data_IF_677721869338
#
_entry.id   IF_677721869338
#
_cell.length_a   1.000
_cell.length_b   1.000
_cell.length_c   1.000
_cell.angle_alpha   90.00
_cell.angle_beta   90.00
_cell.angle_gamma   90.00
#
_symmetry.space_group_name_H-M   'P 1'
#
loop_
_entity.id
_entity.type
_entity.pdbx_description
1 polymer ?
#
# COMPACT_ATOMS: atom_id res chain seq x y z
N UNK A 1 17.19 15.67 -16.15
CA UNK A 1 16.04 16.36 -16.90
C UNK A 1 14.89 17.28 -16.66
N UNK A 2 14.28 16.97 -15.87
CA UNK A 2 13.21 17.86 -15.25
C UNK A 2 13.73 19.37 -14.71
N UNK A 3 14.77 19.36 -13.77
CA UNK A 3 16.02 20.62 -13.55
C UNK A 3 15.85 21.31 -14.76
N UNK A 4 16.55 21.21 -15.53
CA UNK A 4 17.41 21.35 -16.94
C UNK A 4 15.91 22.46 -17.87
N UNK A 5 15.03 21.53 -17.71
CA UNK A 5 13.64 22.35 -18.47
C UNK A 5 13.32 23.42 -17.47
N UNK A 6 13.24 23.08 -16.20
CA UNK A 6 12.37 24.42 -15.06
C UNK A 6 13.98 25.44 -15.96
N UNK A 7 14.66 25.58 -15.43
CA UNK A 7 15.74 26.50 -15.29
C UNK A 7 15.78 27.43 -16.93
N UNK A 8 15.15 26.83 -18.16
CA UNK A 8 14.95 27.34 -19.33
C UNK A 8 13.79 28.54 -19.65
N UNK A 9 13.36 28.25 -17.86
CA UNK A 9 12.23 29.63 -17.77
C UNK A 9 10.50 29.04 -17.70
N UNK A 10 9.81 29.85 -17.14
CA UNK A 10 8.17 29.30 -16.78
C UNK A 10 7.32 29.33 -17.98
N UNK A 11 7.92 29.92 -19.02
CA UNK A 11 7.28 29.94 -20.10
C UNK A 11 7.38 29.43 -21.13
N UNK A 12 7.96 27.93 -20.91
CA UNK A 12 8.14 26.84 -21.53
C UNK A 12 7.36 25.96 -21.88
N UNK A 13 6.72 24.85 -22.94
CA UNK A 13 5.32 24.45 -23.17
C UNK A 13 5.46 23.02 -22.21
N UNK A 14 7.11 22.53 -21.78
CA UNK A 14 7.12 21.77 -21.00
C UNK A 14 7.41 21.66 -19.04
N UNK A 15 7.69 22.98 -18.87
CA UNK A 15 7.48 23.54 -17.55
C UNK A 15 6.91 23.25 -16.59
N UNK A 16 5.38 22.91 -16.88
CA UNK A 16 4.65 22.47 -15.43
C UNK A 16 4.77 20.74 -15.66
N UNK A 17 4.95 20.30 -16.85
CA UNK A 17 5.06 18.79 -16.74
C UNK A 17 6.80 18.56 -16.27
N UNK A 18 7.56 19.45 -16.63
CA UNK A 18 9.48 19.22 -15.33
C UNK A 18 8.68 19.24 -14.38
N UNK A 19 8.09 20.55 -14.19
CA UNK A 19 7.87 20.62 -12.51
C UNK A 19 7.00 19.66 -11.86
N UNK A 20 6.43 19.11 -12.20
CA UNK A 20 5.64 17.80 -11.81
C UNK A 20 6.15 16.69 -11.82
N UNK A 21 7.28 16.55 -12.83
CA UNK A 21 8.01 15.20 -12.34
C UNK A 21 8.86 15.19 -11.43
N UNK A 22 9.67 16.47 -11.07
CA UNK A 22 10.36 16.88 -10.19
C UNK A 22 9.93 16.42 -8.88
N UNK A 23 8.60 17.29 -8.60
CA UNK A 23 8.07 16.68 -7.18
C UNK A 23 7.55 15.30 -7.52
N UNK A 24 7.23 15.04 -8.16
CA UNK A 24 6.67 13.23 -8.32
C UNK A 24 7.74 12.35 -7.76
N UNK A 25 8.99 12.70 -8.36
CA UNK A 25 9.96 12.33 -7.69
C UNK A 25 10.57 12.50 -6.42
N UNK A 26 10.40 13.27 -5.85
CA UNK A 26 10.22 13.69 -4.45
C UNK A 26 9.52 13.17 -3.85
N UNK A 27 7.72 12.86 -4.40
CA UNK A 27 7.21 12.33 -3.50
C UNK A 27 7.02 10.66 -4.01
N UNK A 28 7.73 10.33 -4.73
CA UNK A 28 8.57 8.24 -5.01
C UNK A 28 9.34 8.35 -3.26
N UNK A 29 10.33 8.98 -3.29
CA UNK A 29 11.06 9.03 -2.31
C UNK A 29 10.22 8.67 -0.80
N UNK A 30 8.93 9.45 -0.71
CA UNK A 30 8.27 9.42 0.06
C UNK A 30 7.29 7.59 0.25
N UNK A 31 6.99 7.75 -0.35
CA UNK A 31 6.71 6.43 -0.95
C UNK A 31 7.22 5.21 -0.81
N UNK A 32 8.63 5.64 -0.96
CA UNK A 32 9.80 4.38 -0.90
C UNK A 32 9.83 4.37 0.23
N UNK A 33 9.94 5.31 1.40
CA UNK A 33 9.94 5.10 2.82
C UNK A 33 11.68 6.07 2.99
N UNK A 34 12.22 6.50 1.67
CA UNK A 34 13.11 7.34 2.06
C UNK A 34 13.19 8.45 2.50
N UNK A 35 12.33 9.29 2.57
CA UNK A 35 11.76 10.40 2.98
C UNK A 35 10.63 10.10 4.54
N UNK A 36 10.64 10.26 5.48
CA UNK A 36 9.52 10.12 6.25
C UNK A 36 9.39 11.01 7.53
N UNK A 37 10.82 12.01 7.05
CA UNK A 37 10.40 13.25 8.37
C UNK A 37 9.52 14.10 8.13
N UNK A 38 8.83 14.51 9.19
CA UNK A 38 7.73 15.23 8.91
C UNK A 38 8.16 17.08 8.68
N UNK A 39 9.06 17.24 8.98
CA UNK A 39 9.62 18.90 8.09
C UNK A 39 9.77 18.52 6.79
N UNK A 40 10.19 17.10 5.92
CA UNK A 40 10.63 16.96 4.88
C UNK A 40 9.14 16.99 4.18
N UNK A 41 8.29 16.31 4.55
CA UNK A 41 7.21 16.35 3.77
C UNK A 41 6.22 17.34 3.71
N UNK A 42 6.12 17.97 4.75
CA UNK A 42 5.58 19.42 5.03
C UNK A 42 6.71 20.45 3.53
N UNK A 43 7.63 20.54 3.86
CA UNK A 43 8.32 21.30 2.12
C UNK A 43 7.84 20.65 0.84
N UNK A 44 7.76 19.75 0.49
CA UNK A 44 7.27 19.08 -0.42
C UNK A 44 5.92 19.64 0.02
N UNK A 45 4.78 19.58 0.66
CA UNK A 45 3.58 20.07 0.57
C UNK A 45 3.42 21.25 0.22
N UNK A 46 4.50 22.15 0.55
CA UNK A 46 4.38 23.59 0.47
C UNK A 46 5.44 23.76 -1.15
N UNK A 47 6.10 23.14 -1.85
CA UNK A 47 6.05 23.14 -3.40
C UNK A 47 5.38 22.69 -4.55
N UNK A 48 4.44 21.70 -3.77
CA UNK A 48 3.06 21.26 -4.79
C UNK A 48 2.39 22.68 -4.59
N UNK A 49 2.01 23.33 -3.26
CA UNK A 49 0.92 24.49 -3.36
C UNK A 49 1.52 25.46 -4.16
N UNK A 50 2.89 25.64 -4.41
CA UNK A 50 3.30 26.62 -4.56
C UNK A 50 3.30 26.85 -6.40
N UNK A 51 3.33 25.46 -6.64
CA UNK A 51 3.32 24.78 -8.42
C UNK A 51 1.80 25.42 -8.34
N UNK A 52 0.97 24.93 -7.58
CA UNK A 52 -0.78 25.01 -8.04
C UNK A 52 -0.71 26.55 -8.06
N UNK A 53 -0.44 27.78 -7.20
CA UNK A 53 -0.66 28.74 -7.03
C UNK A 53 -0.14 29.81 -8.15
N UNK A 54 1.57 29.33 -8.68
CA UNK A 54 1.65 30.19 -9.91
C UNK A 54 1.47 29.69 -11.54
N UNK A 55 0.47 28.77 -10.86
CA UNK A 55 -0.21 27.95 -12.76
C UNK A 55 -1.33 28.77 -12.83
N UNK A 56 -1.89 28.89 -13.62
CA UNK A 56 -3.10 28.60 -14.07
C UNK A 56 -3.98 27.80 -14.34
N UNK A 57 -5.25 27.74 -13.41
CA UNK A 57 -6.34 26.68 -13.45
C UNK A 57 -6.55 25.74 -14.89
N UNK A 58 -6.51 24.44 -14.49
CA UNK A 58 -6.87 23.47 -15.66
C UNK A 58 -6.41 22.01 -15.41
N UNK A 59 -7.11 20.92 -16.70
CA UNK A 59 -7.00 19.81 -16.34
C UNK A 59 -5.25 19.28 -15.97
N UNK A 60 -4.30 20.16 -16.88
CA UNK A 60 -3.44 20.12 -16.62
C UNK A 60 -2.31 19.93 -15.08
N UNK A 61 -2.87 20.45 -13.95
CA UNK A 61 -2.32 20.87 -12.89
C UNK A 61 -2.85 19.39 -12.04
N UNK A 62 -4.38 18.32 -12.80
CA UNK A 62 -4.80 17.60 -11.97
C UNK A 62 -3.90 16.68 -11.01
N UNK A 63 -2.53 16.32 -11.80
CA UNK A 63 -1.84 15.46 -11.10
C UNK A 63 -1.01 16.23 -9.76
N UNK A 64 -0.84 17.31 -10.14
CA UNK A 64 -0.60 18.18 -8.95
C UNK A 64 -1.15 18.18 -7.36
N UNK A 65 -2.54 18.29 -7.56
CA UNK A 65 -3.25 18.03 -6.96
C UNK A 65 -3.61 16.85 -6.18
N UNK A 66 -3.96 15.06 -7.18
CA UNK A 66 -3.63 14.34 -6.64
C UNK A 66 -2.87 13.80 -5.70
N UNK A 67 -1.21 14.60 -6.05
CA UNK A 67 -0.04 13.86 -5.12
C UNK A 67 0.28 14.08 -3.73
N UNK A 68 -0.50 15.75 -3.45
CA UNK A 68 -0.61 16.64 -2.71
C UNK A 68 -1.85 16.39 -2.33
N UNK A 69 -2.90 15.81 -2.33
CA UNK A 69 -4.00 14.63 -1.99
C UNK A 69 -3.67 13.35 -1.16
N UNK A 70 -2.92 12.67 -1.91
CA UNK A 70 -2.59 11.84 -1.22
C UNK A 70 -1.39 11.79 -0.39
N UNK A 71 -0.02 12.79 -0.59
CA UNK A 71 0.82 13.13 0.35
C UNK A 71 -0.14 13.62 2.14
N UNK A 72 -0.85 14.63 1.83
CA UNK A 72 -1.53 14.48 3.11
C UNK A 72 -2.43 13.75 3.56
N UNK A 73 -3.14 12.77 3.23
CA UNK A 73 -4.07 11.49 3.51
C UNK A 73 -3.28 10.32 4.11
N UNK A 74 -2.23 10.24 3.09
CA UNK A 74 -1.58 8.49 3.44
C UNK A 74 -0.20 8.89 4.00
N UNK A 75 0.15 9.95 4.20
CA UNK A 75 1.72 9.86 4.78
C UNK A 75 1.86 11.00 5.88
N UNK A 76 0.92 12.02 6.10
CA UNK A 76 1.19 13.50 6.88
C UNK A 76 -0.20 13.04 7.58
N UNK A 77 -0.79 12.03 7.54
CA UNK A 77 -2.33 11.86 8.59
C UNK A 77 -3.06 13.41 8.56
N UNK A 78 -2.81 13.84 7.19
CA UNK A 78 -4.06 15.01 7.99
C UNK A 78 -4.84 15.19 6.65
N UNK A 79 -6.10 14.79 7.36
CA UNK A 79 -7.28 14.19 6.28
C UNK A 79 -8.26 15.36 5.93
N UNK A 80 -8.20 16.56 7.19
CA UNK A 80 -9.18 17.71 6.31
C UNK A 80 -8.23 18.49 5.36
N UNK A 81 -6.77 18.49 5.59
CA UNK A 81 -6.11 19.35 4.43
C UNK A 81 -6.34 18.60 3.04
N UNK A 82 -6.13 16.95 3.26
CA UNK A 82 -6.41 15.97 1.61
C UNK A 82 -8.23 15.83 1.09
N UNK A 83 -9.06 15.86 2.43
CA UNK A 83 -10.56 16.36 1.67
C UNK A 83 -10.80 17.72 1.08
N UNK A 84 -9.44 18.81 1.89
CA UNK A 84 -9.59 20.26 0.95
C UNK A 84 -9.08 20.07 -0.65
N UNK A 85 -7.87 19.30 -0.78
CA UNK A 85 -7.23 19.12 -2.20
C UNK A 85 -8.07 18.70 -2.81
N UNK A 86 -8.74 17.18 -2.33
CA UNK A 86 -9.25 16.50 -3.59
C UNK A 86 -10.45 17.36 -4.11
N UNK A 87 -11.32 17.70 -2.93
CA UNK A 87 -12.44 18.67 -3.70
C UNK A 87 -11.77 20.01 -4.72
N UNK A 88 -10.50 20.38 -4.55
CA UNK A 88 -10.19 21.31 -5.20
C UNK A 88 -9.77 20.46 -6.76
N UNK A 89 -9.88 19.85 -6.45
CA UNK A 89 -9.25 18.46 -7.69
C UNK A 89 -10.44 18.43 -8.76
N UNK A 90 -11.32 18.19 -7.75
CA UNK A 90 -12.48 17.69 -8.40
C UNK A 90 -13.42 18.99 -9.22
N UNK A 91 -13.21 20.20 -8.98
CA UNK A 91 -13.26 21.08 -9.22
C UNK A 91 -12.38 22.43 -10.59
N UNK A 92 -11.38 21.37 -11.06
CA UNK A 92 -10.61 21.80 -11.88
C UNK A 92 -11.31 21.76 -13.60
N UNK A 93 -11.45 22.89 -14.01
CA UNK A 93 -11.99 23.26 -15.52
C UNK A 93 -11.36 22.42 -16.38
N UNK A 94 -12.22 21.67 -17.14
CA UNK A 94 -11.56 20.85 -18.61
C UNK A 94 -11.10 19.45 -18.12
N UNK A 95 -11.55 18.78 -17.18
CA UNK A 95 -11.17 17.41 -16.73
C UNK A 95 -11.75 16.41 -18.20
N UNK A 96 -11.19 15.20 -17.91
CA UNK A 96 -11.64 14.05 -18.78
C UNK A 96 -12.42 13.60 -17.88
N UNK A 97 -13.55 13.26 -18.23
CA UNK A 97 -14.37 11.82 -17.42
C UNK A 97 -13.57 11.08 -16.95
N UNK A 98 -12.21 10.90 -16.98
CA UNK A 98 -11.53 9.60 -16.84
C UNK A 98 -10.66 10.29 -15.54
N UNK A 99 -10.21 11.45 -16.00
CA UNK A 99 -10.01 11.89 -14.52
C UNK A 99 -11.06 12.54 -13.41
N UNK A 100 -12.06 12.86 -14.28
CA UNK A 100 -13.29 13.19 -13.27
C UNK A 100 -13.50 11.48 -11.96
N UNK A 101 -13.21 10.47 -12.80
CA UNK A 101 -13.36 9.44 -12.14
C UNK A 101 -12.79 8.84 -11.11
N UNK A 102 -11.36 9.20 -11.63
CA UNK A 102 -9.97 8.94 -10.82
C UNK A 102 -10.02 10.16 -9.56
N UNK A 103 -10.47 11.22 -9.91
CA UNK A 103 -10.54 12.35 -8.58
C UNK A 103 -11.56 11.37 -7.30
N UNK A 104 -12.83 10.56 -7.75
CA UNK A 104 -14.10 10.41 -7.31
C UNK A 104 -13.02 9.42 -6.07
N UNK A 105 -12.41 8.73 -6.62
CA UNK A 105 -11.70 6.94 -6.21
C UNK A 105 -10.76 7.77 -5.25
N UNK A 106 -9.97 8.89 -6.23
CA UNK A 106 -9.38 9.06 -4.50
C UNK A 106 -9.77 10.18 -3.26
N UNK A 107 -10.80 10.52 -3.61
CA UNK A 107 -12.29 10.88 -2.95
C UNK A 107 -12.36 10.13 -1.92
N UNK A 108 -13.33 8.97 -2.77
CA UNK A 108 -13.24 7.97 -1.47
C UNK A 108 -12.22 7.17 -0.60
N UNK A 109 -10.97 7.14 -1.33
CA UNK A 109 -10.20 6.80 -0.76
C UNK A 109 -9.54 7.82 1.06
N UNK A 110 -9.99 8.65 0.68
CA UNK A 110 -9.54 9.91 1.56
C UNK A 110 -10.96 9.34 2.42
N UNK A 111 -12.03 9.50 2.42
CA UNK A 111 -13.01 9.16 3.23
C UNK A 111 -12.67 8.06 3.57
N UNK A 112 -12.22 7.05 3.10
CA UNK A 112 -12.03 5.64 3.98
C UNK A 112 -11.13 5.57 5.20
N UNK A 113 -10.08 6.39 4.75
CA UNK A 113 -8.91 6.82 6.06
C UNK A 113 -9.93 7.86 6.53
N UNK A 114 -10.64 8.56 6.65
CA UNK A 114 -11.78 9.40 7.73
C UNK A 114 -12.27 8.29 8.48
N UNK A 115 -12.49 7.00 8.17
CA UNK A 115 -13.42 6.51 8.65
C UNK A 115 -14.76 6.49 8.34
N UNK A 116 -15.20 7.25 6.81
CA UNK A 116 -16.05 7.14 6.11
C UNK A 116 -16.22 6.08 5.38
N UNK A 117 -16.42 4.98 5.73
CA UNK A 117 -16.34 3.62 4.74
C UNK A 117 -17.73 3.67 4.66
N UNK A 118 -19.05 4.15 4.51
CA UNK A 118 -20.10 3.89 3.38
C UNK A 118 -20.53 4.74 2.40
N UNK A 119 -20.06 6.20 3.01
CA UNK A 119 -19.39 7.13 1.69
C UNK A 119 -18.61 6.66 0.74
N UNK A 120 -17.51 6.15 1.53
CA UNK A 120 -16.50 5.33 0.23
C UNK A 120 -17.16 4.72 -0.60
N UNK A 121 -17.65 3.58 0.11
CA UNK A 121 -18.56 2.46 -0.52
C UNK A 121 -19.95 3.01 -2.10
N UNK A 122 -20.33 4.21 -1.39
CA UNK A 122 -21.23 4.73 -2.15
C UNK A 122 -20.49 5.36 -3.71
N UNK A 123 -19.53 6.17 -3.05
CA UNK A 123 -18.25 6.68 -4.53
C UNK A 123 -17.76 5.43 -5.45
N UNK A 124 -17.38 4.82 -4.65
CA UNK A 124 -16.79 3.50 -5.47
C UNK A 124 -18.17 2.90 -6.65
N UNK A 125 -18.84 2.44 -6.17
CA UNK A 125 -20.42 1.85 -6.55
C UNK A 125 -20.90 2.84 -7.83
N UNK A 126 -20.78 4.38 -7.45
CA UNK A 126 -21.26 4.97 -8.50
C UNK A 126 -20.21 5.06 -10.09
N UNK A 127 -18.71 4.89 -9.45
CA UNK A 127 -17.79 4.65 -10.36
C UNK A 127 -17.90 3.33 -11.37
N UNK A 128 -18.15 2.69 -10.10
CA UNK A 128 -18.34 1.06 -11.11
C UNK A 128 -19.50 1.19 -11.87
N UNK A 129 -20.58 1.62 -11.67
CA UNK A 129 -22.13 1.72 -12.41
C UNK A 129 -21.55 2.84 -13.69
N UNK A 130 -20.74 3.24 -13.57
CA UNK A 130 -20.81 4.82 -14.77
C UNK A 130 -19.48 4.26 -15.63
N UNK A 131 -18.81 3.40 -15.02
CA UNK A 131 -17.64 2.61 -16.04
C UNK A 131 -17.12 1.47 -15.89
N UNK A 132 -18.59 0.87 -15.88
CA UNK A 132 -18.45 -0.71 -15.84
C UNK A 132 -17.78 -1.30 -17.59
N UNK A 133 -16.99 -2.35 -17.61
CA UNK A 133 -16.12 -2.92 -18.25
C UNK A 133 -14.86 -1.95 -18.60
N UNK A 134 -14.69 -1.10 -18.15
CA UNK A 134 -13.23 -0.52 -17.73
C UNK A 134 -12.69 -0.16 -16.91
N UNK A 135 -11.26 -0.22 -17.17
CA UNK A 135 -10.45 -0.44 -15.96
C UNK A 135 -10.54 0.62 -14.74
N UNK A 136 -10.98 1.82 -14.95
CA UNK A 136 -11.81 2.13 -13.66
C UNK A 136 -12.50 2.00 -12.88
N UNK A 137 -13.38 1.35 -13.81
CA UNK A 137 -14.63 0.94 -13.32
C UNK A 137 -14.21 -0.41 -12.01
N UNK A 138 -13.08 -1.44 -13.08
CA UNK A 138 -12.46 -2.33 -12.04
C UNK A 138 -12.22 -2.49 -11.09
N UNK A 139 -11.51 -1.19 -11.39
CA UNK A 139 -10.50 -0.39 -9.49
C UNK A 139 -11.26 -0.67 -8.82
N UNK A 140 -12.47 0.80 -9.11
CA UNK A 140 -13.84 0.53 -8.30
C UNK A 140 -14.22 -0.71 -7.53
N UNK A 141 -14.64 -1.58 -8.48
CA UNK A 141 -14.99 -2.80 -7.84
C UNK A 141 -14.51 -3.48 -7.29
N UNK A 142 -12.94 -3.59 -7.25
CA UNK A 142 -12.06 -4.19 -6.17
C UNK A 142 -12.41 -3.34 -4.88
N UNK A 143 -11.97 -2.08 -4.85
CA UNK A 143 -12.23 -1.04 -4.02
C UNK A 143 -13.50 -1.49 -2.54
N UNK A 144 -14.60 -1.59 -3.48
CA UNK A 144 -16.10 -2.36 -3.17
C UNK A 144 -15.72 -3.90 -2.49
N UNK A 145 -14.88 -4.60 -3.23
CA UNK A 145 -14.56 -5.52 -2.56
C UNK A 145 -13.88 -6.06 -1.13
N UNK A 146 -13.01 -5.06 -1.24
CA UNK A 146 -12.57 -4.26 0.20
C UNK A 146 -13.20 -3.96 1.05
N UNK A 147 -14.35 -3.42 0.82
CA UNK A 147 -15.33 -2.50 1.76
C UNK A 147 -15.86 -3.43 2.26
N UNK A 148 -16.42 -4.63 1.78
CA UNK A 148 -17.25 -6.03 2.04
C UNK A 148 -16.04 -6.68 2.90
N UNK A 149 -14.89 -6.58 2.87
CA UNK A 149 -14.21 -7.60 3.44
C UNK A 149 -13.75 -7.00 4.99
N UNK A 150 -14.20 -5.63 5.35
CA UNK A 150 -13.68 -4.78 5.91
C UNK A 150 -15.04 -5.05 7.11
N UNK A 151 -15.85 -5.24 6.09
CA UNK A 151 -17.58 -5.23 6.91
C UNK A 151 -17.77 -6.72 7.26
N UNK A 152 -16.63 -7.55 6.99
CA UNK A 152 -16.58 -8.87 6.97
C UNK A 152 -17.99 -9.60 5.96
N UNK A 153 -18.56 -8.77 5.29
CA UNK A 153 -19.29 -9.57 4.07
C UNK A 153 -18.40 -10.53 3.12
N UNK A 154 -18.00 -11.96 3.51
CA UNK A 154 -16.80 -12.40 3.12
C UNK A 154 -17.47 -13.07 1.52
N UNK A 155 -18.64 -13.38 1.59
CA UNK A 155 -19.45 -14.11 0.66
C UNK A 155 -19.36 -13.33 -0.75
N UNK A 156 -20.13 -11.89 -0.36
CA UNK A 156 -20.19 -10.61 -1.26
C UNK A 156 -18.91 -10.30 -2.37
N UNK A 157 -17.78 -10.34 -1.33
CA UNK A 157 -16.30 -9.76 -1.72
C UNK A 157 -15.90 -11.23 -2.13
N UNK A 158 -15.85 -12.31 -1.85
CA UNK A 158 -15.60 -13.52 -3.00
C UNK A 158 -16.04 -13.29 -4.25
N UNK A 159 -17.36 -12.91 -3.79
CA UNK A 159 -18.53 -13.21 -6.25
C UNK A 159 -17.79 -11.57 -6.66
N UNK A 160 -17.75 -10.60 -5.61
CA UNK A 160 -17.22 -9.26 -6.85
C UNK A 160 -15.53 -9.87 -7.12
N UNK A 161 -14.49 -10.27 -6.55
CA UNK A 161 -13.34 -10.60 -7.12
C UNK A 161 -13.15 -11.38 -8.14
N UNK A 162 -13.68 -12.36 -8.16
CA UNK A 162 -13.54 -13.65 -8.78
C UNK A 162 -14.13 -13.09 -10.11
N UNK A 163 -14.98 -12.31 -10.64
CA UNK A 163 -14.93 -11.52 -11.85
C UNK A 163 -14.28 -10.94 -11.93
N UNK A 164 -12.93 -10.09 -11.29
CA UNK A 164 -11.87 -9.65 -11.68
C UNK A 164 -10.84 -10.07 -11.50
N UNK A 165 -10.37 -11.59 -11.70
CA UNK A 165 -9.35 -12.43 -12.06
C UNK A 165 -8.92 -12.88 -13.17
N UNK A 166 -10.18 -12.39 -13.99
CA UNK A 166 -10.64 -12.06 -15.68
C UNK A 166 -10.32 -11.28 -16.23
N UNK A 167 -9.44 -9.90 -15.47
CA UNK A 167 -9.79 -8.77 -16.26
C UNK A 167 -8.45 -8.70 -16.40
N UNK A 168 -8.16 -7.71 -17.69
CA UNK A 168 -7.31 -7.39 -18.68
C UNK A 168 -6.41 -6.60 -17.96
N UNK A 169 -6.78 -6.00 -16.93
CA UNK A 169 -5.62 -5.14 -15.94
C UNK A 169 -4.97 -6.08 -15.03
N UNK A 170 -3.76 -6.51 -15.49
CA UNK A 170 -2.95 -7.57 -14.49
C UNK A 170 -2.93 -7.16 -12.81
N UNK A 171 -2.76 -6.00 -12.59
CA UNK A 171 -2.66 -5.59 -11.47
C UNK A 171 -3.91 -5.61 -10.82
N UNK A 172 -5.22 -5.22 -11.44
CA UNK A 172 -6.39 -5.58 -10.46
C UNK A 172 -6.62 -6.69 -10.40
N UNK A 173 -6.08 -8.00 -12.11
CA UNK A 173 -6.50 -9.22 -11.32
C UNK A 173 -5.73 -9.78 -10.44
N UNK A 174 -4.27 -9.46 -9.83
CA UNK A 174 -3.60 -9.85 -8.88
C UNK A 174 -3.86 -9.75 -7.33
N UNK A 175 -4.29 -8.41 -7.17
CA UNK A 175 -4.87 -7.87 -6.51
C UNK A 175 -6.36 -8.35 -5.74
N UNK A 176 -7.23 -8.94 -7.06
CA UNK A 176 -8.38 -9.74 -6.55
C UNK A 176 -8.02 -11.45 -6.39
N UNK A 177 -7.52 -11.59 -6.53
CA UNK A 177 -6.54 -12.93 -6.74
C UNK A 177 -6.19 -13.11 -5.21
N UNK A 178 -4.99 -12.30 -4.83
CA UNK A 178 -4.56 -11.70 -3.47
C UNK A 178 -5.99 -11.45 -2.30
N UNK A 179 -7.05 -10.97 -2.84
CA UNK A 179 -8.19 -10.62 -1.80
C UNK A 179 -8.98 -12.50 -1.83
N UNK A 180 -8.95 -12.70 -3.08
CA UNK A 180 -9.88 -13.65 -3.12
C UNK A 180 -9.31 -15.31 -2.30
N UNK A 181 -7.63 -15.54 -2.25
CA UNK A 181 -6.96 -16.21 -1.29
C UNK A 181 -7.23 -15.98 -0.18
N UNK A 182 -6.76 -14.65 0.58
CA UNK A 182 -6.83 -14.55 1.58
C UNK A 182 -8.36 -14.96 2.41
N UNK A 183 -9.06 -14.59 1.61
CA UNK A 183 -10.28 -15.13 2.35
C UNK A 183 -10.98 -16.53 1.94
N UNK A 184 -9.96 -16.71 1.33
CA UNK A 184 -10.63 -18.71 0.72
C UNK A 184 -9.75 -19.63 2.13
N UNK A 185 -8.59 -19.49 1.94
CA UNK A 185 -7.79 -19.97 2.70
C UNK A 185 -8.08 -20.38 4.45
N UNK A 186 -8.46 -18.89 4.65
CA UNK A 186 -8.57 -18.28 5.60
C UNK A 186 -10.57 -18.21 6.42
N UNK A 187 -11.33 -19.04 5.65
CA UNK A 187 -12.39 -19.63 6.23
C UNK A 187 -12.60 -20.79 6.85
N UNK A 188 -12.96 -20.76 7.47
CA UNK A 188 -13.51 -22.32 8.65
C UNK A 188 -15.09 -22.67 8.71
N UNK A 189 -15.31 -23.43 9.37
CA UNK A 189 -16.57 -24.19 9.50
C UNK A 189 -17.01 -22.76 10.52
N UNK A 190 -16.68 -22.26 11.58
CA UNK A 190 -16.89 -21.07 11.96
C UNK A 190 -18.15 -19.95 11.26
N UNK A 191 -19.60 -20.12 11.16
CA UNK A 191 -20.38 -20.06 10.75
C UNK A 191 -20.13 -18.20 10.94
N UNK A 192 -19.62 -17.70 11.60
CA UNK A 192 -19.27 -15.93 11.76
C UNK A 192 -18.15 -15.65 11.77
N UNK A 193 -17.21 -16.44 11.33
CA UNK A 193 -15.80 -16.80 11.10
C UNK A 193 -15.05 -14.94 11.56
N UNK A 194 -15.39 -15.79 12.93
CA UNK A 194 -14.70 -14.43 13.61
C UNK A 194 -13.22 -14.47 14.19
N UNK A 195 -12.70 -15.11 13.61
CA UNK A 195 -10.86 -14.60 13.24
C UNK A 195 -10.45 -13.80 12.23
N UNK A 196 -10.98 -14.35 11.55
CA UNK A 196 -10.88 -13.52 9.77
C UNK A 196 -11.64 -12.20 9.99
N UNK A 197 -12.82 -12.35 10.64
CA UNK A 197 -13.27 -10.73 10.83
C UNK A 197 -12.78 -9.55 11.65
N UNK A 198 -11.83 -10.29 12.79
CA UNK A 198 -11.19 -9.81 13.18
C UNK A 198 -9.85 -9.40 12.86
N UNK A 199 -9.41 -10.29 11.98
CA UNK A 199 -8.20 -9.86 11.09
C UNK A 199 -8.54 -8.68 10.18
N UNK A 200 -10.13 -8.62 9.25
CA UNK A 200 -10.35 -7.48 8.90
C UNK A 200 -10.12 -6.46 9.00
N UNK A 201 -11.19 -6.34 10.60
CA UNK A 201 -11.01 -5.29 11.37
C UNK A 201 -9.80 -4.81 11.69
N UNK A 202 -8.72 -5.61 11.90
CA UNK A 202 -7.68 -4.89 12.20
C UNK A 202 -6.65 -4.08 10.42
N UNK A 203 -6.72 -4.93 9.54
CA UNK A 203 -6.20 -3.65 8.04
C UNK A 203 -7.16 -2.98 7.97
N UNK A 204 -8.04 -2.76 8.31
CA UNK A 204 -8.87 -1.68 8.16
C UNK A 204 -8.20 -0.36 9.08
N UNK A 205 -8.10 -0.97 10.49
CA UNK A 205 -7.92 0.25 11.38
C UNK A 205 -6.22 0.49 10.66
N UNK A 206 -4.95 -0.22 10.44
CA UNK A 206 -4.03 -0.14 9.68
C UNK A 206 -4.31 0.56 8.47
N UNK A 207 -5.30 0.53 7.39
CA UNK A 207 -5.76 1.26 6.58
C UNK A 207 -6.18 2.41 7.31
N UNK A 208 -6.29 2.81 8.16
CA UNK A 208 -6.76 4.10 8.55
C UNK A 208 -5.77 4.52 9.42
N UNK A 209 -4.40 4.50 9.36
CA UNK A 209 -3.66 4.44 10.25
C UNK A 209 -3.37 4.49 11.87
N UNK A 210 -4.62 3.95 12.30
CA UNK A 210 -4.76 3.63 14.06
C UNK A 210 -4.12 2.25 14.42
N UNK A 211 -2.65 2.14 13.61
CA UNK A 211 -1.54 1.34 13.97
C UNK A 211 -1.76 0.71 15.41
N UNK A 212 -1.74 1.69 16.33
CA UNK A 212 -1.87 1.36 18.03
C UNK A 212 -3.35 0.17 18.31
N UNK A 213 -4.50 0.52 17.28
CA UNK A 213 -5.94 -0.25 17.32
C UNK A 213 -5.29 -1.42 16.68
N UNK A 214 -4.89 -1.49 15.49
CA UNK A 214 -4.69 -2.51 14.51
C UNK A 214 -3.60 -3.39 15.49
N UNK A 215 -2.37 -2.95 16.04
CA UNK A 215 -1.54 -3.76 16.88
C UNK A 215 -2.49 -4.90 17.75
N UNK A 216 -3.30 -4.20 18.64
CA UNK A 216 -4.32 -4.39 19.46
C UNK A 216 -4.30 -5.81 19.23
N UNK A 217 -5.48 -5.45 17.90
CA UNK A 217 -6.53 -6.42 17.30
C UNK A 217 -5.57 -7.91 17.14
N UNK A 218 -4.28 -7.57 16.34
CA UNK A 218 -3.60 -8.51 16.12
C UNK A 218 -2.85 -9.47 16.90
N UNK A 219 -2.53 -8.76 18.28
CA UNK A 219 -1.77 -9.64 18.96
C UNK A 219 -3.55 -10.12 20.10
N UNK A 220 -4.61 -9.95 20.22
CA UNK A 220 -5.76 -10.55 20.39
C UNK A 220 -5.80 -11.70 20.01
N UNK A 221 -5.61 -11.68 18.34
CA UNK A 221 -5.58 -12.83 17.17
C UNK A 221 -4.49 -13.69 18.08
N UNK A 222 -3.29 -13.45 17.70
CA UNK A 222 -2.21 -13.95 17.60
C UNK A 222 -2.51 -15.24 19.35
N UNK A 223 -3.20 -14.30 20.48
CA UNK A 223 -3.21 -15.38 21.36
C UNK A 223 -4.59 -16.12 21.29
N UNK A 224 -5.46 -15.57 20.55
CA UNK A 224 -6.74 -16.38 21.21
C UNK A 224 -6.65 -17.53 20.09
N UNK A 225 -6.41 -17.45 19.03
CA UNK A 225 -6.81 -18.12 17.78
C UNK A 225 -5.44 -18.63 17.33
N UNK A 226 -4.59 -19.27 17.75
CA UNK A 226 -2.94 -19.62 17.96
C UNK A 226 -2.49 -20.90 16.64
N UNK A 227 -4.09 -21.76 16.50
CA UNK A 227 -3.46 -22.58 14.98
C UNK A 227 -4.63 -22.15 13.98
N UNK A 228 -5.28 -20.69 14.21
CA UNK A 228 -6.43 -20.71 13.04
C UNK A 228 -5.60 -20.39 11.63
N UNK A 229 -6.11 -20.95 10.24
CA UNK A 229 -5.27 -20.29 9.31
C UNK A 229 -4.82 -18.96 9.26
N UNK A 230 -5.89 -17.87 9.75
CA UNK A 230 -5.65 -16.46 9.50
C UNK A 230 -4.05 -16.15 9.95
N UNK A 231 -3.23 -16.83 10.71
CA UNK A 231 -1.97 -16.87 11.52
C UNK A 231 -0.90 -16.00 11.24
N UNK A 232 -0.66 -16.89 9.60
CA UNK A 232 0.67 -15.92 9.06
C UNK A 232 0.01 -15.25 8.59
N UNK A 233 -0.68 -14.19 7.74
CA UNK A 233 -1.36 -13.09 7.62
C UNK A 233 -1.52 -12.07 8.45
N UNK A 234 -1.63 -12.41 9.97
CA UNK A 234 -1.73 -11.72 11.15
C UNK A 234 -0.37 -11.02 11.67
N UNK A 235 0.73 -12.62 11.28
CA UNK A 235 1.95 -12.51 11.90
C UNK A 235 2.62 -11.40 10.82
N UNK A 236 2.69 -11.52 9.39
CA UNK A 236 3.12 -10.77 8.42
C UNK A 236 2.23 -9.39 8.84
N UNK A 237 1.44 -9.01 9.11
CA UNK A 237 0.33 -7.99 9.09
C UNK A 237 0.89 -6.95 10.85
N UNK A 238 1.34 -7.26 11.47
CA UNK A 238 2.08 -7.10 12.91
C UNK A 238 3.50 -6.80 12.61
N UNK A 239 4.09 -7.46 11.78
CA UNK A 239 5.64 -7.36 11.14
C UNK A 239 5.88 -6.29 10.73
N UNK A 240 4.71 -6.25 9.72
CA UNK A 240 4.81 -4.42 9.04
C UNK A 240 5.06 -3.24 9.46
N UNK A 241 3.58 -3.40 10.41
CA UNK A 241 3.37 -2.29 11.49
C UNK A 241 4.65 -1.98 12.14
N UNK A 242 5.26 -3.12 12.66
CA UNK A 242 6.23 -3.03 13.93
C UNK A 242 7.86 -2.08 12.95
N UNK A 243 7.72 -2.57 11.65
CA UNK A 243 8.79 -2.31 11.04
C UNK A 243 8.71 -0.74 10.33
N UNK A 244 7.46 -0.55 10.33
CA UNK A 244 6.96 0.67 9.93
C UNK A 244 7.67 2.00 11.32
N UNK A 245 6.62 0.90 12.71
CA UNK A 245 7.52 2.04 14.05
C UNK A 245 8.82 2.12 14.56
N UNK A 246 9.62 1.34 13.80
CA UNK A 246 10.98 0.95 14.33
C UNK A 246 11.22 -0.21 15.10
N UNK A 247 10.59 -0.47 15.03
CA UNK A 247 10.62 -1.83 16.25
C UNK A 247 11.72 -3.20 15.66
N UNK A 248 11.91 -2.78 14.98
CA UNK A 248 12.87 -3.92 13.87
C UNK A 248 13.37 -4.87 14.24
N UNK A 249 13.39 -5.36 15.53
CA UNK A 249 14.17 -6.96 16.67
C UNK A 249 12.61 -7.49 16.76
N UNK A 250 11.61 -7.10 17.26
CA UNK A 250 10.29 -7.60 17.15
C UNK A 250 9.84 -7.99 15.54
N UNK A 251 9.53 -6.74 15.36
CA UNK A 251 9.46 -7.29 13.41
C UNK A 251 10.26 -8.34 12.42
N UNK A 252 11.36 -8.50 12.95
CA UNK A 252 12.15 -9.29 12.15
C UNK A 252 11.85 -10.63 12.89
N UNK A 253 11.82 -11.07 14.23
CA UNK A 253 11.56 -12.31 14.79
C UNK A 253 9.79 -12.77 14.04
N UNK A 254 8.73 -12.13 14.08
CA UNK A 254 7.31 -11.94 13.57
C UNK A 254 7.69 -12.52 12.46
N UNK A 255 8.34 -11.91 11.18
CA UNK A 255 8.75 -12.90 9.69
C UNK A 255 9.63 -14.05 9.93
N UNK A 256 9.99 -13.73 11.03
CA UNK A 256 10.85 -15.25 11.37
C UNK A 256 10.02 -16.47 11.06
N UNK A 257 9.07 -16.27 12.38
CA UNK A 257 7.84 -17.20 12.71
C UNK A 257 7.05 -17.41 11.41
N UNK A 258 6.87 -16.43 10.71
CA UNK A 258 6.24 -16.75 9.63
C UNK A 258 6.71 -17.70 8.59
N UNK A 259 8.06 -17.30 8.26
CA UNK A 259 9.22 -18.04 7.51
C UNK A 259 9.91 -19.61 7.84
N UNK A 260 9.64 -20.07 9.00
CA UNK A 260 9.97 -20.95 9.77
C UNK A 260 8.53 -21.74 10.37
N UNK A 261 7.64 -21.37 10.64
CA UNK A 261 6.55 -22.11 10.89
C UNK A 261 5.32 -22.72 9.90
N UNK A 262 5.39 -21.52 8.69
CA UNK A 262 4.60 -21.36 7.58
C UNK A 262 5.44 -21.96 6.27
N UNK A 263 6.40 -22.70 6.29
CA UNK A 263 6.65 -22.32 5.37
C UNK A 263 6.54 -22.87 3.95
N UNK A 264 5.19 -23.68 3.67
CA UNK A 264 4.38 -23.83 2.16
C UNK A 264 3.50 -22.88 2.14
N UNK A 265 3.13 -21.74 3.04
CA UNK A 265 2.24 -20.88 2.61
C UNK A 265 3.06 -19.84 2.14
N UNK A 266 2.34 -18.37 1.10
CA UNK A 266 2.62 -17.93 0.13
C UNK A 266 3.62 -16.65 0.47
N UNK A 267 3.27 -16.62 1.92
CA UNK A 267 4.58 -15.76 2.52
C UNK A 267 5.31 -16.08 3.01
N UNK A 268 5.76 -17.29 2.95
CA UNK A 268 7.23 -17.74 3.93
C UNK A 268 7.93 -17.15 2.96
N UNK A 269 8.18 -17.05 1.68
CA UNK A 269 9.41 -16.43 1.37
C UNK A 269 9.87 -14.85 1.42
N UNK A 270 8.56 -14.07 1.27
CA UNK A 270 8.49 -12.53 1.61
C UNK A 270 8.83 -12.32 2.61
N UNK A 271 8.39 -13.29 3.81
CA UNK A 271 8.94 -12.91 4.88
C UNK A 271 9.94 -13.06 5.37
N UNK A 272 10.77 -14.04 5.48
CA UNK A 272 12.25 -14.54 5.02
C UNK A 272 13.11 -13.41 4.48
N UNK A 273 12.35 -12.92 3.01
CA UNK A 273 13.28 -11.41 2.57
C UNK A 273 13.47 -10.91 3.15
N UNK A 274 12.46 -10.32 4.13
CA UNK A 274 12.18 -9.03 4.80
C UNK A 274 13.30 -9.58 6.24
N UNK A 275 13.09 -10.32 6.83
CA UNK A 275 13.26 -10.45 7.88
C UNK A 275 15.37 -10.55 7.64
N UNK A 276 15.63 -10.76 6.47
CA UNK A 276 17.09 -11.05 6.19
C UNK A 276 17.51 -9.39 5.99
N UNK A 277 16.95 -8.83 5.64
CA UNK A 277 16.80 -7.33 5.13
C UNK A 277 17.05 -6.55 6.16
N UNK A 278 15.93 -6.98 7.45
CA UNK A 278 15.69 -6.11 8.71
C UNK A 278 17.35 -6.78 9.50
N UNK A 279 17.68 -7.45 9.89
CA UNK A 279 19.08 -8.08 9.62
C UNK A 279 19.99 -7.50 9.66
N UNK A 280 20.44 -7.18 7.98
CA UNK A 280 21.58 -6.91 7.40
C UNK A 280 21.53 -5.34 7.64
N UNK A 281 20.57 -4.65 7.11
CA UNK A 281 20.47 -3.01 6.85
C UNK A 281 19.90 -2.31 8.71
N UNK A 282 19.35 -3.16 9.60
CA UNK A 282 18.69 -2.00 10.70
C UNK A 282 19.23 -2.67 11.72
N UNK A 283 19.69 -4.42 12.09
CA UNK A 283 19.71 -4.51 13.54
C UNK A 283 21.43 -5.12 13.14
N UNK A 284 22.35 -4.93 11.81
CA UNK A 284 23.58 -5.24 11.94
C UNK A 284 24.00 -6.46 11.89
N UNK A 285 23.39 -7.43 11.42
CA UNK A 285 23.41 -9.04 12.02
C UNK A 285 23.66 -9.92 10.59
N UNK A 286 24.73 -9.29 9.95
CA UNK A 286 25.29 -9.54 8.65
C UNK A 286 25.33 -11.36 8.28
N UNK A 287 25.91 -12.14 9.54
CA UNK A 287 25.71 -13.56 9.47
C UNK A 287 24.05 -14.06 9.53
N UNK A 288 23.26 -13.35 10.71
CA UNK A 288 22.55 -14.14 10.47
C UNK A 288 21.54 -13.36 9.34
N UNK A 289 21.73 -13.00 8.71
CA UNK A 289 21.25 -12.48 7.32
C UNK A 289 21.56 -13.06 6.63
N UNK A 290 22.89 -13.36 6.05
CA UNK A 290 23.46 -14.16 4.93
C UNK A 290 22.97 -15.92 5.09
N UNK A 291 22.57 -16.08 6.34
CA UNK A 291 22.22 -17.76 6.26
C UNK A 291 20.56 -17.64 5.83
N UNK A 292 20.03 -16.75 6.31
CA UNK A 292 18.46 -16.56 5.53
C UNK A 292 18.62 -16.59 4.22
N UNK A 293 19.32 -15.62 3.87
CA UNK A 293 19.36 -15.39 2.09
C UNK A 293 19.89 -16.85 1.45
N UNK A 294 20.51 -17.72 2.02
CA UNK A 294 20.85 -18.52 1.70
C UNK A 294 19.88 -19.72 1.56
N UNK A 295 18.78 -20.06 2.81
CA UNK A 295 18.01 -20.63 3.30
C UNK A 295 16.89 -20.25 2.04
N UNK A 296 16.62 -19.23 1.91
CA UNK A 296 15.89 -18.45 0.57
C UNK A 296 16.08 -19.09 -0.99
N UNK A 297 17.60 -19.24 -1.12
CA UNK A 297 18.06 -19.60 -2.54
C UNK A 297 17.90 -20.86 -2.54
N UNK A 298 17.75 -21.77 -1.25
CA UNK A 298 17.75 -23.14 -1.26
C UNK A 298 16.68 -23.25 -1.62
N UNK A 299 15.07 -23.06 -1.34
CA UNK A 299 13.93 -23.72 -0.45
C UNK A 299 13.22 -22.79 -1.65
N UNK A 300 13.41 -21.71 -2.00
CA UNK A 300 12.13 -20.66 -2.83
C UNK A 300 12.90 -20.56 -4.09
N UNK A 301 13.83 -21.63 -4.76
CA UNK A 301 13.94 -20.91 -6.20
C UNK A 301 13.57 -20.78 -7.35
N UNK A 302 11.86 -20.49 -7.34
CA UNK A 302 11.33 -19.39 -8.21
C UNK A 302 10.92 -18.16 -7.45
N UNK A 303 10.98 -17.90 -6.45
CA UNK A 303 10.45 -16.65 -5.79
C UNK A 303 11.28 -15.33 -6.32
N UNK A 304 10.27 -14.37 -6.49
CA UNK A 304 10.63 -13.06 -7.25
C UNK A 304 11.99 -12.68 -6.29
N UNK A 305 11.82 -12.85 -5.22
CA UNK A 305 13.19 -12.34 -4.41
C UNK A 305 14.37 -12.50 -4.96
N UNK A 306 14.45 -13.76 -5.30
CA UNK A 306 16.01 -14.37 -5.58
C UNK A 306 17.18 -13.70 -6.57
N UNK A 307 16.71 -12.67 -7.90
CA UNK A 307 17.70 -11.44 -8.39
C UNK A 307 18.39 -10.79 -7.12
N UNK A 308 17.27 -10.24 -6.57
CA UNK A 308 17.75 -9.36 -5.01
C UNK A 308 18.71 -10.16 -3.80
N UNK A 309 18.00 -11.31 -3.75
CA UNK A 309 18.62 -12.04 -2.58
C UNK A 309 20.39 -12.61 -3.20
N UNK A 310 20.39 -12.87 -4.54
CA UNK A 310 21.82 -13.44 -4.60
C UNK A 310 22.54 -11.80 -5.16
N UNK A 311 21.97 -10.94 -4.69
CA UNK A 311 23.23 -9.48 -4.55
C UNK A 311 23.24 -9.31 -3.53
N UNK A 312 22.05 -9.14 -2.40
CA UNK A 312 22.81 -9.19 -0.98
C UNK A 312 23.68 -10.37 -0.83
N UNK A 313 23.91 -11.27 -1.18
CA UNK A 313 24.51 -12.72 -0.76
C UNK A 313 26.04 -12.39 -1.65
N UNK A 314 26.24 -11.82 -2.48
CA UNK A 314 27.49 -11.22 -3.11
C UNK A 314 27.83 -9.89 -2.15
N UNK A 315 27.27 -9.13 -1.89
CA UNK A 315 27.51 -8.17 -1.20
C UNK A 315 28.79 -8.58 0.31
N UNK A 316 27.59 -8.92 1.36
CA UNK A 316 27.74 -9.66 2.46
C UNK A 316 28.98 -10.39 2.48
N UNK A 317 29.22 -11.63 1.38
CA UNK A 317 30.53 -12.14 1.20
C UNK A 317 31.47 -11.38 1.17
N UNK A 318 31.53 -10.54 0.80
CA UNK A 318 32.79 -9.21 0.78
C UNK A 318 32.98 -8.52 2.30
N UNK A 319 32.41 -8.18 2.57
CA UNK A 319 31.90 -8.12 4.49
C UNK A 319 31.89 -8.81 5.34
N UNK A 320 32.29 -10.13 5.05
CA UNK A 320 32.27 -11.29 6.20
C UNK A 320 33.50 -11.72 6.44
N UNK A 321 34.09 -12.10 4.65
CA UNK A 321 35.44 -12.56 4.82
C UNK A 321 36.73 -11.97 4.61
N UNK A 322 36.27 -10.98 5.07
CA UNK A 322 37.13 -9.39 5.38
C UNK A 322 37.07 -8.89 6.78
#
# INVERSE_FOLDING_TARGET
GAEYVMRKGKSGSYYILARHLYLKSRFSQVEEGIIYEQTEMSNLAQKYKQAINESRPGARLLPFYTDLTRLYAFYMHQVDSALYWVKKAANLPQLSVMDENKVKILEADVKLVDGQIFDATLIYAAVERDRKNNPIGYEAKLKKALMAFYQCDFQWALGQVDVLKASTSKLIANDAAELSLQISENQTEDSVQTALCRFAKARLAKHQHQDTIAIKILDSLITKYPNHPVLDDVLMNKAELLRARGDYEESANLYMRVFEEFAQEPFAAEAGFHAAVLFEEKLKKQTKAFDIFKMLLKHYPMSIYQPTVRKHIRNLRKNIVN
#
